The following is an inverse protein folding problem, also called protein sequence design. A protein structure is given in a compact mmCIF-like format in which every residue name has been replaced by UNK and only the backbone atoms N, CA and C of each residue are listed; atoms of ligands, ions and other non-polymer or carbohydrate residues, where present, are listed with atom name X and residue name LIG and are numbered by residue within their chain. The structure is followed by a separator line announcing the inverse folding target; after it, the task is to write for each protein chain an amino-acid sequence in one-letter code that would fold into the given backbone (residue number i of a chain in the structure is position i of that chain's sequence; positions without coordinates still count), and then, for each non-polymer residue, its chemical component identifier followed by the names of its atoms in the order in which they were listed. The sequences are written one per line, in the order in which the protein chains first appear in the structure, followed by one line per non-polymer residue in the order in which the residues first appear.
data_IF_967130739848
#
_entry.id   IF_967130739848
#
_cell.length_a   1.000
_cell.length_b   1.000
_cell.length_c   1.000
_cell.angle_alpha   90.00
_cell.angle_beta   90.00
_cell.angle_gamma   90.00
#
_symmetry.space_group_name_H-M   'P 1'
#
loop_
_entity.id
_entity.type
_entity.pdbx_description
1 polymer ?
#
# COMPACT_ATOMS: atom_id res chain seq x y z
N UNK A 1 -9.67 -14.85 -3.43
CA UNK A 1 -10.02 -12.84 -3.48
C UNK A 1 -8.62 -12.55 -2.52
N UNK A 2 -8.34 -11.57 -2.93
CA UNK A 2 -7.09 -11.32 -2.11
C UNK A 2 -7.38 -10.53 -1.78
N UNK A 3 -6.74 -10.89 -0.09
CA UNK A 3 -6.84 -10.45 0.90
C UNK A 3 -5.51 -9.71 1.32
N UNK A 4 -4.42 -9.06 1.10
CA UNK A 4 -2.99 -8.23 0.71
C UNK A 4 -3.87 -6.99 1.54
N UNK A 5 -4.93 -6.41 0.65
CA UNK A 5 -5.44 -4.94 1.46
C UNK A 5 -5.82 -4.59 2.47
N UNK A 6 -7.16 -6.16 2.77
CA UNK A 6 -7.83 -6.26 4.16
C UNK A 6 -6.97 -6.35 5.19
N UNK A 7 -5.08 -6.92 5.11
CA UNK A 7 -4.61 -7.39 6.03
C UNK A 7 -3.56 -5.97 6.30
N UNK A 8 -3.15 -5.13 5.11
CA UNK A 8 -2.47 -3.75 5.16
C UNK A 8 -3.39 -3.07 5.94
N UNK A 9 -4.47 -2.87 5.40
CA UNK A 9 -5.41 -1.51 6.34
C UNK A 9 -6.29 -1.63 7.54
N UNK A 10 -6.00 -3.10 7.93
CA UNK A 10 -6.43 -3.16 9.20
C UNK A 10 -5.74 -3.43 10.54
N UNK A 11 -4.43 -3.08 10.01
CA UNK A 11 -3.20 -3.27 10.98
C UNK A 11 -3.19 -1.60 11.65
N UNK A 12 -2.77 -1.33 13.08
CA UNK A 12 -3.71 -0.61 13.77
C UNK A 12 -2.74 0.90 13.30
N UNK A 13 -1.06 0.21 13.26
CA UNK A 13 -0.40 1.53 12.41
C UNK A 13 -0.80 2.33 11.24
N UNK A 14 -1.51 1.76 10.42
CA UNK A 14 -2.10 1.89 9.10
C UNK A 14 -3.12 2.61 9.12
N UNK A 15 -3.86 1.93 9.81
CA UNK A 15 -5.52 2.52 10.46
C UNK A 15 -5.32 4.34 11.10
N UNK A 16 -4.23 4.45 11.82
CA UNK A 16 -3.98 5.69 12.35
C UNK A 16 -2.95 6.92 11.18
N UNK A 17 -2.42 6.04 10.37
CA UNK A 17 -1.85 6.42 8.99
C UNK A 17 -3.06 6.97 7.74
N UNK A 18 -4.18 5.91 7.82
CA UNK A 18 -5.24 6.57 6.66
C UNK A 18 -6.38 7.61 7.65
N UNK A 19 -6.05 7.59 8.60
CA UNK A 19 -6.97 8.75 9.46
C UNK A 19 -6.00 9.87 8.95
N UNK A 20 -4.89 10.04 9.47
CA UNK A 20 -4.00 11.71 8.77
C UNK A 20 -4.14 11.73 7.40
N UNK A 21 -4.41 10.82 6.53
CA UNK A 21 -4.18 10.91 5.32
C UNK A 21 -5.77 11.23 4.54
N UNK A 22 -6.70 11.63 5.38
CA UNK A 22 -8.06 12.11 5.01
C UNK A 22 -8.01 13.52 5.23
N UNK A 23 -7.04 13.99 6.26
CA UNK A 23 -7.28 15.14 6.19
C UNK A 23 -6.60 16.16 5.40
N UNK A 24 -5.65 15.28 4.12
CA UNK A 24 -4.64 16.07 3.58
C UNK A 24 -5.98 15.86 1.91
N UNK A 25 -5.19 17.29 1.20
CA UNK A 25 -5.60 17.54 -0.20
C UNK A 25 -4.95 16.42 -0.87
N UNK A 26 -5.02 16.63 -2.23
CA UNK A 26 -4.77 15.73 -3.24
C UNK A 26 -3.24 15.40 -3.69
N UNK A 27 -2.51 16.73 -3.73
CA UNK A 27 -0.80 17.39 -3.39
C UNK A 27 -0.31 16.49 -2.46
N UNK A 28 -0.68 16.98 -1.09
CA UNK A 28 -0.41 16.70 -0.17
C UNK A 28 -0.17 15.08 0.38
N UNK A 29 -1.77 14.51 0.24
CA UNK A 29 -1.69 12.97 -0.19
C UNK A 29 -1.00 12.17 -0.85
N UNK A 30 -0.77 12.73 -2.68
CA UNK A 30 0.42 12.63 -3.04
C UNK A 30 1.70 12.20 -2.02
N UNK A 31 2.14 13.75 -1.61
CA UNK A 31 3.89 13.75 -1.43
C UNK A 31 3.79 12.79 -0.05
N UNK A 32 2.53 12.41 0.78
CA UNK A 32 3.02 11.82 1.94
C UNK A 32 3.08 10.00 1.87
N UNK A 33 1.89 9.72 0.30
CA UNK A 33 2.36 8.29 -0.21
C UNK A 33 3.76 7.80 -0.42
N UNK A 34 4.03 8.96 -0.82
CA UNK A 34 5.46 9.18 -1.43
C UNK A 34 6.81 8.77 -0.56
N UNK A 35 6.71 9.70 0.55
CA UNK A 35 7.36 9.75 1.79
C UNK A 35 7.15 8.62 2.98
N UNK A 36 5.75 7.79 2.68
CA UNK A 36 6.32 6.80 3.70
C UNK A 36 6.53 5.71 3.03
N UNK A 37 6.43 5.47 1.56
CA UNK A 37 6.86 4.43 0.57
C UNK A 37 8.67 4.67 1.09
N UNK A 38 8.75 5.88 0.52
CA UNK A 38 10.66 6.02 0.73
C UNK A 38 10.97 5.26 2.02
N UNK A 39 10.52 6.25 2.94
CA UNK A 39 10.45 5.99 4.54
C UNK A 39 10.50 4.68 4.23
N UNK A 40 9.84 3.69 4.11
CA UNK A 40 9.87 1.97 4.35
C UNK A 40 11.10 1.31 3.59
N UNK A 41 11.28 2.08 2.34
CA UNK A 41 12.56 1.61 1.65
C UNK A 41 13.99 1.44 1.86
N UNK A 42 14.01 3.23 2.74
CA UNK A 42 15.70 3.78 3.06
C UNK A 42 15.57 3.36 4.31
N UNK A 43 14.46 3.76 5.36
CA UNK A 43 15.30 3.94 6.48
C UNK A 43 14.59 3.06 8.02
N UNK A 44 13.55 2.91 7.75
CA UNK A 44 12.44 2.02 8.57
C UNK A 44 13.07 0.51 8.50
N UNK A 45 12.40 -0.28 9.94
CA UNK A 45 12.77 -1.38 9.91
C UNK A 45 11.53 -2.10 9.68
N UNK A 46 11.94 -3.67 8.91
CA UNK A 46 10.65 -4.53 8.54
C UNK A 46 9.55 -4.31 9.61
N UNK A 47 9.79 -4.53 11.29
CA UNK A 47 8.68 -4.78 12.27
C UNK A 47 8.57 -3.82 12.51
N UNK A 48 8.62 -2.63 11.79
CA UNK A 48 8.60 -0.99 12.00
C UNK A 48 6.94 -0.71 11.72
N UNK A 49 5.91 0.39 12.71
CA UNK A 49 4.67 0.84 11.58
C UNK A 49 5.19 1.59 10.72
N UNK A 50 6.58 2.11 10.67
CA UNK A 50 6.91 3.32 9.32
C UNK A 50 7.15 2.23 7.93
N UNK A 51 7.35 1.01 8.33
CA UNK A 51 7.74 -0.10 7.25
C UNK A 51 5.74 -0.39 7.11
N UNK A 52 5.23 -0.46 7.82
CA UNK A 52 3.67 -1.09 7.72
C UNK A 52 2.66 0.11 6.81
N UNK A 53 3.37 0.88 7.15
CA UNK A 53 2.52 2.70 6.27
C UNK A 53 3.10 2.88 4.97
N UNK A 54 4.37 2.51 4.95
CA UNK A 54 4.58 2.36 3.39
C UNK A 54 4.24 1.32 2.73
N UNK A 55 4.11 0.06 3.07
CA UNK A 55 3.08 -1.17 2.68
C UNK A 55 1.59 -1.04 2.37
N UNK A 56 0.85 -0.08 3.07
CA UNK A 56 -0.13 0.52 3.16
C UNK A 56 -0.28 1.72 1.98
N UNK A 57 0.21 2.74 1.76
CA UNK A 57 1.12 3.81 0.69
C UNK A 57 0.98 3.29 -0.52
N UNK A 58 1.78 2.05 -0.61
CA UNK A 58 2.49 1.23 -1.83
C UNK A 58 1.10 0.35 -2.62
N UNK A 59 0.61 0.31 -1.31
CA UNK A 59 -1.05 -0.63 -1.60
C UNK A 59 -1.76 0.45 -2.49
N UNK A 60 -2.04 1.41 -1.42
CA UNK A 60 -3.27 2.51 -2.05
C UNK A 60 -2.81 2.59 -3.61
N UNK A 61 -1.24 3.23 -3.80
CA UNK A 61 -1.14 3.68 -5.18
C UNK A 61 -1.47 2.30 -6.49
N UNK A 62 -0.85 1.05 -5.63
CA UNK A 62 -1.24 -0.03 -6.33
C UNK A 62 -3.26 -0.04 -6.88
N UNK A 63 -3.61 0.57 -6.04
CA UNK A 63 -5.28 0.63 -6.11
C UNK A 63 -5.50 1.47 -7.32
N UNK A 64 -4.69 2.96 -7.46
CA UNK A 64 -4.68 3.66 -8.40
C UNK A 64 -4.09 3.65 -9.65
N UNK A 65 -3.13 2.40 -9.79
CA UNK A 65 -3.20 1.70 -11.11
C UNK A 65 -4.03 0.70 -11.11
N UNK A 66 -4.90 0.42 -10.91
CA UNK A 66 -6.08 -0.26 -11.16
C UNK A 66 -6.03 -1.44 -10.26
N UNK A 67 -4.93 -2.01 -9.58
CA UNK A 67 -5.65 -3.23 -8.80
C UNK A 67 -6.66 -3.45 -8.25
N UNK A 68 -7.26 -4.67 -8.41
CA UNK A 68 -8.53 -4.93 -7.32
C UNK A 68 -8.60 -4.89 -5.97
N UNK A 69 -9.29 -4.52 -5.33
CA UNK A 69 -9.31 -4.23 -3.98
C UNK A 69 -10.86 -5.03 -3.00
N UNK A 70 -10.81 -5.67 -2.05
CA UNK A 70 -11.71 -6.16 -0.87
C UNK A 70 -12.24 -5.30 -0.01
N UNK A 71 -11.10 -4.05 0.08
CA UNK A 71 -11.05 -3.60 1.57
C UNK A 71 -12.28 -2.61 1.72
N UNK A 72 -13.90 -2.92 0.85
CA UNK A 72 -14.59 -1.68 0.78
C UNK A 72 -14.71 -1.40 2.01
N UNK A 73 -14.96 -1.30 3.14
CA UNK A 73 -15.55 -0.74 4.36
C UNK A 73 -14.26 0.63 4.73
N UNK A 74 -13.16 -0.17 4.47
CA UNK A 74 -11.89 0.88 4.79
C UNK A 74 -12.05 2.00 3.44
N UNK A 75 -12.10 1.50 2.38
CA UNK A 75 -12.65 2.86 1.25
C UNK A 75 -13.92 3.27 1.34
N UNK A 76 -14.76 3.16 1.87
CA UNK A 76 -16.11 3.84 2.38
C UNK A 76 -15.21 4.88 2.78
N UNK A 77 -14.50 4.63 4.60
CA UNK A 77 -14.46 5.66 5.64
C UNK A 77 -13.39 6.12 5.11
N UNK A 78 -12.17 6.25 4.35
CA UNK A 78 -11.27 7.13 3.47
C UNK A 78 -11.40 6.73 1.55
N UNK A 79 -12.17 7.53 1.34
CA UNK A 79 -12.58 7.63 0.18
C UNK A 79 -11.70 7.87 -1.07
N UNK A 80 -10.62 8.42 -0.57
CA UNK A 80 -9.25 9.13 -1.29
C UNK A 80 -8.68 7.59 -2.48
N UNK A 81 -8.83 6.37 -1.10
CA UNK A 81 -8.53 5.06 -2.23
C UNK A 81 -9.20 4.34 -3.21
N UNK A 82 -9.91 4.90 -3.23
CA UNK A 82 -11.21 4.92 -4.91
C UNK A 82 -10.81 5.80 -5.70
N UNK A 83 -11.03 6.85 -5.04
CA UNK A 83 -10.93 8.34 -5.85
C UNK A 83 -10.01 9.08 -7.28
N UNK A 84 -8.99 8.48 -6.86
CA UNK A 84 -7.78 8.10 -8.11
C UNK A 84 -7.62 7.29 -9.03
N UNK A 85 -8.57 6.38 -9.05
CA UNK A 85 -8.32 4.74 -10.11
C UNK A 85 -8.02 5.42 -11.58
N UNK A 86 -6.64 5.00 -11.46
CA UNK A 86 -6.60 5.56 -13.19
C UNK A 86 -5.03 7.01 -13.20
N UNK A 87 -5.34 7.64 -12.05
CA UNK A 87 -4.58 8.67 -11.80
C UNK A 87 -2.99 8.30 -11.06
N UNK A 88 -2.30 7.24 -11.03
CA UNK A 88 -1.30 7.36 -10.14
C UNK A 88 -0.46 8.24 -10.92
N UNK A 89 0.76 8.61 -10.62
CA UNK A 89 1.79 9.18 -11.66
C UNK A 89 2.73 8.26 -11.39
N UNK A 90 3.66 8.18 -11.96
CA UNK A 90 4.98 7.48 -12.69
C UNK A 90 5.78 7.71 -11.24
N UNK A 91 6.25 8.70 -10.93
CA UNK A 91 7.22 8.58 -9.25
C UNK A 91 6.62 7.62 -8.52
N UNK A 92 5.37 7.85 -7.97
CA UNK A 92 4.59 7.37 -6.89
C UNK A 92 4.06 5.46 -7.47
N UNK A 93 3.88 5.47 -8.62
CA UNK A 93 3.94 4.08 -9.69
C UNK A 93 5.65 3.02 -9.07
N UNK A 94 6.74 3.64 -9.67
CA UNK A 94 7.70 3.22 -9.60
C UNK A 94 8.06 2.70 -7.64
N UNK A 95 7.99 3.46 -7.23
CA UNK A 95 8.48 3.61 -5.81
C UNK A 95 6.93 2.67 -4.76
N UNK A 96 6.16 2.69 -5.34
CA UNK A 96 5.28 1.48 -4.88
C UNK A 96 5.84 -0.03 -5.14
N UNK A 97 5.69 -0.12 -6.76
CA UNK A 97 6.22 -1.12 -7.17
C UNK A 97 7.76 -1.49 -6.57
N UNK A 98 8.36 -1.32 -6.42
CA UNK A 98 9.86 -1.32 -5.90
C UNK A 98 9.70 -1.89 -4.27
N UNK A 99 8.51 -1.42 -3.36
CA UNK A 99 8.46 -1.71 -2.36
C UNK A 99 7.45 -2.79 -2.22
N UNK A 100 6.70 -3.20 -3.14
CA UNK A 100 5.92 -4.61 -2.83
C UNK A 100 6.22 -5.65 -3.59
N UNK A 101 7.52 -5.32 -4.45
CA UNK A 101 7.90 -6.30 -5.34
C UNK A 101 9.29 -6.68 -4.11
N UNK A 102 9.62 -5.96 -3.09
CA UNK A 102 10.77 -6.49 -2.51
C UNK A 102 10.11 -6.76 -1.28
N UNK A 103 8.94 -6.74 -0.77
CA UNK A 103 8.11 -7.82 0.14
C UNK A 103 7.67 -8.71 0.02
N UNK A 104 7.08 -9.00 -1.88
CA UNK A 104 6.67 -10.29 -2.26
C UNK A 104 8.08 -11.18 -2.55
N UNK A 105 9.74 -10.66 -2.99
CA UNK A 105 10.47 -11.89 -2.93
C UNK A 105 10.96 -12.54 -1.36
N UNK A 106 10.64 -10.81 -0.23
CA UNK A 106 11.16 -11.59 0.76
C UNK A 106 10.05 -12.43 1.68
N UNK A 107 9.02 -12.56 1.30
CA UNK A 107 7.99 -13.90 1.82
C UNK A 107 7.97 -15.00 1.07
N UNK A 108 8.12 -14.98 -0.04
CA UNK A 108 8.53 -15.85 -0.77
C UNK A 108 10.16 -16.64 -0.50
N UNK A 109 11.14 -15.55 -0.43
CA UNK A 109 11.97 -16.56 0.39
C UNK A 109 11.96 -17.33 1.68
N UNK A 110 11.24 -16.57 2.29
CA UNK A 110 10.60 -17.14 3.68
C UNK A 110 9.77 -18.69 3.92
N UNK A 111 9.10 -18.82 2.79
CA UNK A 111 8.33 -19.83 2.34
C UNK A 111 6.80 -19.58 2.84
N UNK A 112 6.58 -17.73 3.04
CA UNK A 112 5.43 -17.97 3.72
C UNK A 112 4.51 -18.08 3.42
N UNK A 113 3.53 -19.40 3.08
CA UNK A 113 2.06 -19.78 2.25
C UNK A 113 1.00 -19.44 3.32
N UNK A 114 1.04 -17.63 4.33
CA UNK A 114 0.04 -17.74 5.18
C UNK A 114 -1.04 -17.20 4.40
N UNK A 115 -2.39 -17.08 4.63
CA UNK A 115 -3.29 -16.68 4.13
C UNK A 115 -3.15 -15.10 4.15
N UNK A 116 -2.16 -14.62 5.08
CA UNK A 116 -2.12 -13.18 4.76
C UNK A 116 -0.93 -12.54 4.14
N UNK A 117 -0.59 -13.37 3.16
CA UNK A 117 0.51 -13.11 2.00
C UNK A 117 -0.51 -13.27 0.79
N UNK A 118 -1.71 -13.85 1.00
CA UNK A 118 -2.38 -13.92 -0.54
C UNK A 118 -2.89 -12.77 -1.12
N UNK A 119 -2.45 -13.05 -2.44
CA UNK A 119 -2.73 -11.58 -3.51
C UNK A 119 -2.03 -10.60 -3.20
N UNK A 120 -0.61 -10.68 -2.65
CA UNK A 120 0.42 -9.49 -2.91
C UNK A 120 0.54 -9.00 -4.52
N UNK A 121 0.78 -10.42 -5.22
CA UNK A 121 1.13 -10.59 -6.39
C UNK A 121 0.34 -9.83 -7.38
N UNK A 122 -0.92 -9.60 -7.12
CA UNK A 122 -1.62 -8.89 -8.17
C UNK A 122 -1.62 -7.54 -7.64
N UNK A 123 -1.16 -6.91 -6.59
CA UNK A 123 -0.80 -5.65 -6.50
C UNK A 123 0.50 -4.81 -6.75
N UNK A 124 1.52 -6.30 -6.95
CA UNK A 124 2.37 -6.21 -8.27
C UNK A 124 2.98 -5.96 -9.27
N UNK A 125 1.50 -6.83 -9.77
CA UNK A 125 1.24 -6.80 -11.46
C UNK A 125 0.23 -5.65 -12.00
N UNK A 126 0.06 -4.91 -11.12
CA UNK A 126 -0.99 -3.62 -11.26
C UNK A 126 -0.06 -2.37 -11.16
N UNK A 127 1.09 -2.55 -10.83
CA UNK A 127 2.17 -1.66 -10.86
C UNK A 127 2.95 -1.97 -12.71
N UNK A 128 3.20 -3.09 -12.49
CA UNK A 128 4.41 -3.69 -13.90
C UNK A 128 3.54 -2.95 -15.22
#
# INVERSE_FOLDING_TARGET
MSNWDETVFGDEDNTDFLDELNDLDDRDLEEALEDAINTALHHAAISSGEYSNGLCAATIAAIWAGAPYSAATVADDHPFIRQHIGEVEGGLQELALQLLYKEHERRAEQMDDSEDAEGLETFVEALS
#
